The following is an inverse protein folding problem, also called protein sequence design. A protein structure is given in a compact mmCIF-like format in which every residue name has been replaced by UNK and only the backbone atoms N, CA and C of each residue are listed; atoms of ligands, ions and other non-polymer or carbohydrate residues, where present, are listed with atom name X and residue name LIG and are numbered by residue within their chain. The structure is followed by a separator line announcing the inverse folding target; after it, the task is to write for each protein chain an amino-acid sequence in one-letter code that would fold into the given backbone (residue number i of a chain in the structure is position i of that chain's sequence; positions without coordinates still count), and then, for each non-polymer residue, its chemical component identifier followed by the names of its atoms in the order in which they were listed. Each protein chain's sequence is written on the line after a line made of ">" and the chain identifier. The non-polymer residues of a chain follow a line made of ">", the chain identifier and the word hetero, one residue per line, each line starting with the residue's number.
data_IF_499555534571
#
_entry.id   IF_499555534571
#
_cell.length_a   1.000
_cell.length_b   1.000
_cell.length_c   1.000
_cell.angle_alpha   90.00
_cell.angle_beta   90.00
_cell.angle_gamma   90.00
#
_symmetry.space_group_name_H-M   'P 1'
#
loop_
_entity.id
_entity.type
_entity.pdbx_description
1 polymer ?
#
# COMPACT_ATOMS: atom_id res chain seq x y z
N UNK A 1 -35.41 -26.12 3.36
CA UNK A 1 -34.34 -27.11 2.84
C UNK A 1 -32.95 -25.95 2.29
N UNK A 2 -32.02 -25.73 3.26
CA UNK A 2 -30.86 -24.70 2.68
C UNK A 2 -29.56 -25.46 2.13
N UNK A 3 -29.79 -25.42 0.97
CA UNK A 3 -28.53 -25.90 -0.04
C UNK A 3 -27.35 -25.08 -0.23
N UNK A 4 -26.37 -25.48 -0.50
CA UNK A 4 -25.12 -24.71 -0.91
C UNK A 4 -25.28 -25.08 -2.44
N UNK A 5 -25.12 -23.99 -2.86
CA UNK A 5 -24.98 -24.15 -4.36
C UNK A 5 -23.28 -23.75 -5.02
N UNK A 6 -22.94 -24.79 -5.62
CA UNK A 6 -21.71 -24.40 -6.09
C UNK A 6 -21.15 -23.40 -7.19
N UNK A 7 -20.32 -22.38 -6.50
CA UNK A 7 -20.05 -21.42 -7.49
C UNK A 7 -20.18 -21.37 -9.19
N UNK A 8 -19.74 -22.60 -9.72
CA UNK A 8 -19.64 -23.18 -10.70
C UNK A 8 -20.98 -23.10 -11.34
N UNK A 9 -21.80 -23.31 -10.94
CA UNK A 9 -23.79 -23.69 -11.51
C UNK A 9 -24.33 -21.88 -11.14
N UNK A 10 -23.50 -21.10 -10.68
CA UNK A 10 -24.43 -19.68 -10.27
C UNK A 10 -23.85 -18.76 -11.60
N UNK A 11 -22.88 -19.35 -12.06
CA UNK A 11 -21.73 -18.45 -13.45
C UNK A 11 -22.92 -17.91 -14.72
N UNK A 12 -24.29 -18.25 -14.26
CA UNK A 12 -25.03 -17.84 -15.73
C UNK A 12 -26.27 -16.71 -14.99
N UNK A 13 -25.95 -15.45 -14.46
CA UNK A 13 -27.27 -14.63 -14.40
C UNK A 13 -27.99 -13.89 -15.64
N UNK A 14 -29.03 -14.11 -16.11
CA UNK A 14 -29.33 -13.80 -17.07
C UNK A 14 -29.74 -12.31 -16.97
N UNK A 15 -29.21 -11.26 -17.88
CA UNK A 15 -29.78 -10.10 -18.13
C UNK A 15 -31.26 -9.69 -18.03
N UNK A 16 -31.21 -8.16 -18.30
CA UNK A 16 -32.65 -7.88 -18.27
C UNK A 16 -33.56 -8.56 -19.55
N UNK A 17 -32.25 -8.54 -20.85
CA UNK A 17 -32.75 -8.73 -22.10
C UNK A 17 -32.96 -10.32 -22.08
N UNK A 18 -32.61 -11.10 -20.71
CA UNK A 18 -32.92 -12.59 -21.22
C UNK A 18 -31.02 -13.07 -21.67
N UNK A 19 -30.44 -12.53 -21.44
CA UNK A 19 -28.67 -12.96 -22.25
C UNK A 19 -28.43 -13.57 -21.15
N UNK A 20 -27.62 -14.68 -21.16
CA UNK A 20 -26.70 -15.05 -19.98
C UNK A 20 -25.37 -14.37 -19.63
N UNK A 21 -25.54 -13.69 -18.67
CA UNK A 21 -24.06 -12.89 -18.17
C UNK A 21 -23.61 -13.89 -17.22
N UNK A 22 -22.31 -14.00 -17.10
CA UNK A 22 -21.30 -14.39 -16.97
C UNK A 22 -20.71 -13.57 -16.00
N UNK A 23 -20.82 -14.22 -14.66
CA UNK A 23 -20.37 -13.15 -13.28
C UNK A 23 -18.90 -14.03 -13.72
N UNK A 24 -18.14 -12.76 -14.40
CA UNK A 24 -16.70 -12.79 -14.05
C UNK A 24 -16.14 -12.46 -12.82
N UNK A 25 -15.10 -13.51 -12.13
CA UNK A 25 -14.81 -13.37 -11.43
C UNK A 25 -13.35 -12.02 -11.23
N UNK A 26 -13.01 -11.11 -10.38
CA UNK A 26 -12.70 -9.98 -10.60
C UNK A 26 -11.13 -10.60 -11.70
N UNK A 27 -10.56 -10.10 -12.26
CA UNK A 27 -9.73 -10.06 -13.71
C UNK A 27 -8.90 -8.78 -13.62
N UNK A 28 -7.26 -9.02 -13.91
CA UNK A 28 -6.59 -7.90 -14.00
C UNK A 28 -7.38 -6.90 -15.11
N UNK A 29 -8.06 -8.26 -16.12
CA UNK A 29 -8.42 -6.81 -16.93
C UNK A 29 -9.15 -5.80 -16.51
N UNK A 30 -9.63 -6.32 -15.55
CA UNK A 30 -11.02 -5.03 -14.99
C UNK A 30 -9.99 -3.84 -14.68
N UNK A 31 -8.77 -3.92 -14.50
CA UNK A 31 -7.69 -3.28 -13.84
C UNK A 31 -7.38 -2.47 -14.80
N UNK A 32 -6.76 -2.96 -16.03
CA UNK A 32 -5.97 -2.40 -17.36
C UNK A 32 -6.76 -1.35 -17.58
N UNK A 33 -7.74 -1.03 -17.24
CA UNK A 33 -8.18 0.03 -18.21
C UNK A 33 -8.31 1.26 -16.99
N UNK A 34 -7.96 1.15 -16.20
CA UNK A 34 -7.64 2.00 -14.26
C UNK A 34 -6.34 1.91 -14.09
N UNK A 35 -5.66 3.67 -14.14
CA UNK A 35 -4.00 3.66 -14.18
C UNK A 35 -3.85 4.01 -12.94
N UNK A 36 -4.74 4.54 -12.19
CA UNK A 36 -4.77 4.98 -10.99
C UNK A 36 -4.93 4.31 -9.70
N UNK A 37 -4.41 4.27 -8.93
CA UNK A 37 -5.04 4.14 -7.68
C UNK A 37 -4.64 4.35 -6.00
N UNK A 38 -5.86 4.74 -5.63
CA UNK A 38 -5.32 5.16 -3.95
C UNK A 38 -6.07 4.69 -2.96
N UNK A 39 -5.08 4.44 -1.89
CA UNK A 39 -5.06 3.77 -1.10
C UNK A 39 -4.77 4.56 0.56
N UNK A 40 -5.16 3.73 1.29
CA UNK A 40 -5.20 4.34 2.81
C UNK A 40 -5.06 2.74 3.53
N UNK A 41 -3.66 3.18 5.03
CA UNK A 41 -2.93 2.17 5.64
C UNK A 41 -2.96 2.43 6.64
N UNK A 42 -2.60 1.80 7.66
CA UNK A 42 -2.72 1.53 9.00
C UNK A 42 -1.59 1.00 9.19
N UNK A 43 -0.72 1.07 9.94
CA UNK A 43 0.77 0.04 10.11
C UNK A 43 1.58 0.64 11.82
N UNK A 44 2.81 0.43 12.00
CA UNK A 44 3.30 0.23 13.19
C UNK A 44 5.07 0.80 12.35
N UNK A 45 5.40 1.53 12.66
CA UNK A 45 6.94 1.93 12.39
C UNK A 45 7.44 2.11 13.69
N UNK A 46 8.54 1.03 13.82
CA UNK A 46 9.13 0.54 15.02
C UNK A 46 8.38 1.19 16.03
N UNK A 47 7.43 0.81 16.76
CA UNK A 47 6.52 0.73 17.98
C UNK A 47 5.78 2.08 18.02
N UNK A 48 5.90 2.76 16.58
CA UNK A 48 4.75 3.99 16.59
C UNK A 48 3.95 3.75 15.74
N UNK A 49 2.45 4.03 15.45
CA UNK A 49 1.41 3.95 14.87
C UNK A 49 1.62 4.93 14.04
N UNK A 50 1.05 4.49 12.74
CA UNK A 50 0.95 5.21 11.18
C UNK A 50 -0.21 4.88 10.55
N UNK A 51 -0.44 6.56 9.96
CA UNK A 51 -1.59 6.15 9.15
C UNK A 51 -1.45 7.10 8.12
N UNK A 52 -1.36 5.91 7.10
CA UNK A 52 -0.84 6.62 5.53
C UNK A 52 -1.98 6.47 4.79
N UNK A 53 -1.63 7.38 3.87
CA UNK A 53 -2.70 7.88 2.20
C UNK A 53 -1.36 7.48 1.34
N UNK A 54 -2.02 7.23 0.10
CA UNK A 54 -0.74 7.01 -1.46
C UNK A 54 -1.81 6.67 -2.04
N UNK A 55 -1.10 7.41 -3.25
CA UNK A 55 -1.78 7.39 -4.53
C UNK A 55 -0.36 6.47 -5.61
N UNK A 56 -0.89 5.90 -6.52
CA UNK A 56 -0.31 5.04 -7.47
C UNK A 56 -0.83 5.10 -9.18
N UNK A 57 -0.01 5.05 -9.75
CA UNK A 57 -0.11 5.09 -11.84
C UNK A 57 0.64 4.10 -11.82
N UNK A 58 -0.01 3.35 -12.66
CA UNK A 58 0.25 1.91 -12.99
C UNK A 58 0.93 2.85 -14.80
N UNK A 59 2.76 2.31 -14.83
CA UNK A 59 3.11 2.52 -15.92
C UNK A 59 2.85 0.99 -16.49
N UNK A 60 3.05 -0.30 -16.37
CA UNK A 60 3.15 -1.18 -16.99
C UNK A 60 1.86 -2.05 -16.45
N UNK A 61 1.56 -3.41 -16.54
CA UNK A 61 0.90 -4.50 -15.60
C UNK A 61 1.82 -4.65 -14.73
N UNK A 62 2.89 -4.48 -14.73
CA UNK A 62 3.77 -5.25 -13.89
C UNK A 62 4.96 -3.91 -13.00
N UNK A 63 4.35 -2.98 -13.24
CA UNK A 63 5.17 -1.78 -12.96
C UNK A 63 4.18 -0.55 -12.17
N UNK A 64 4.44 0.14 -11.54
CA UNK A 64 3.74 0.93 -10.89
C UNK A 64 4.70 2.09 -10.28
N UNK A 65 4.28 3.62 -10.42
CA UNK A 65 4.89 4.61 -9.55
C UNK A 65 4.07 4.96 -8.44
N UNK A 66 4.59 5.00 -7.01
CA UNK A 66 3.81 5.44 -5.45
C UNK A 66 3.74 6.97 -5.29
N UNK A 67 3.54 7.00 -4.59
CA UNK A 67 3.74 8.15 -4.04
C UNK A 67 2.64 8.51 -2.42
N UNK A 68 3.50 8.04 -1.10
CA UNK A 68 2.34 8.11 -0.34
C UNK A 68 3.04 9.15 0.86
N UNK A 69 2.11 9.70 1.62
CA UNK A 69 2.41 10.46 2.89
C UNK A 69 1.12 9.81 4.16
N UNK A 70 2.34 9.78 5.32
CA UNK A 70 1.95 9.15 6.32
C UNK A 70 2.16 10.27 7.40
N UNK A 71 1.32 9.99 8.71
CA UNK A 71 1.45 10.65 9.65
C UNK A 71 1.99 9.49 10.97
N UNK A 72 3.18 9.88 11.77
CA UNK A 72 3.51 9.13 12.54
C UNK A 72 3.16 9.48 13.98
N UNK A 73 2.44 8.78 14.83
CA UNK A 73 2.09 9.01 16.25
C UNK A 73 3.05 7.70 17.03
N UNK A 74 3.66 8.77 17.79
CA UNK A 74 4.69 7.77 18.94
C UNK A 74 4.86 8.39 20.48
N UNK A 75 4.82 6.94 21.47
CA UNK A 75 4.53 7.64 22.57
C UNK A 75 5.40 9.04 23.14
N UNK A 76 6.78 8.83 22.59
CA UNK A 76 7.60 10.13 22.69
C UNK A 76 8.41 11.12 21.63
N UNK A 77 7.70 10.83 20.02
CA UNK A 77 7.96 11.86 19.08
C UNK A 77 6.12 11.84 18.13
N UNK A 78 6.03 12.71 17.61
CA UNK A 78 5.18 12.56 16.84
C UNK A 78 6.10 12.76 15.01
N UNK A 79 5.42 12.24 14.33
CA UNK A 79 6.51 12.98 12.45
C UNK A 79 5.45 12.59 11.49
N UNK A 80 6.25 12.78 10.41
CA UNK A 80 5.47 12.52 9.57
C UNK A 80 6.46 11.76 8.20
N UNK A 81 5.79 11.01 6.91
CA UNK A 81 7.13 10.69 6.72
C UNK A 81 6.05 10.78 5.07
N UNK A 82 6.88 11.22 3.77
CA UNK A 82 6.51 11.10 2.65
C UNK A 82 7.41 10.46 1.99
N UNK A 83 7.22 9.44 1.08
CA UNK A 83 7.94 9.04 -0.12
C UNK A 83 7.29 8.92 -1.30
N UNK A 84 8.02 8.53 -2.07
CA UNK A 84 7.97 8.17 -3.75
C UNK A 84 8.87 7.09 -3.69
N UNK A 85 8.16 6.11 -4.65
CA UNK A 85 9.04 4.88 -5.00
C UNK A 85 8.66 4.16 -6.28
N UNK A 86 8.94 3.15 -6.89
CA UNK A 86 8.96 2.35 -8.06
C UNK A 86 8.44 0.71 -7.17
N UNK A 87 7.24 0.34 -7.89
CA UNK A 87 6.76 -1.21 -7.44
C UNK A 87 6.17 -1.88 -8.43
N UNK A 88 6.79 -3.40 -8.02
CA UNK A 88 7.40 -4.20 -9.19
C UNK A 88 6.57 -5.33 -8.69
N UNK A 89 5.33 -5.77 -9.53
CA UNK A 89 4.39 -6.86 -8.95
C UNK A 89 4.74 -8.05 -10.43
N UNK A 90 5.39 -8.80 -9.73
CA UNK A 90 5.68 -10.23 -10.62
C UNK A 90 4.66 -10.71 -11.55
N UNK A 91 3.76 -11.33 -10.40
CA UNK A 91 2.68 -11.61 -11.12
C UNK A 91 1.13 -10.79 -10.67
N UNK A 92 0.73 -9.92 -11.28
CA UNK A 92 -0.32 -9.09 -10.97
C UNK A 92 -1.69 -10.31 -11.80
N UNK A 93 -1.31 -11.18 -12.43
CA UNK A 93 -2.48 -12.17 -12.77
C UNK A 93 -3.10 -12.91 -11.21
N UNK A 94 -2.15 -12.98 -10.34
CA UNK A 94 -2.89 -14.08 -9.01
C UNK A 94 -3.90 -13.35 -8.24
N UNK A 95 -4.80 -13.87 -7.82
CA UNK A 95 -5.81 -13.40 -6.83
C UNK A 95 -5.26 -12.94 -5.10
N UNK A 96 -4.31 -13.29 -5.25
CA UNK A 96 -2.74 -12.97 -3.90
C UNK A 96 -1.81 -12.63 -5.04
N UNK A 97 -1.19 -11.76 -5.13
CA UNK A 97 -0.27 -10.77 -5.57
C UNK A 97 0.98 -10.31 -4.95
N UNK A 98 2.15 -11.04 -4.93
CA UNK A 98 3.53 -10.47 -4.19
C UNK A 98 3.66 -9.39 -4.96
N UNK A 99 4.41 -8.19 -4.21
CA UNK A 99 4.97 -7.28 -5.07
C UNK A 99 6.06 -6.83 -4.03
N UNK A 100 7.39 -6.07 -4.97
CA UNK A 100 8.34 -5.47 -4.08
C UNK A 100 8.39 -3.66 -4.13
N UNK A 101 9.10 -3.28 -3.67
CA UNK A 101 9.25 -1.88 -3.55
C UNK A 101 10.43 -1.25 -3.24
N UNK A 102 10.87 -0.16 -4.35
CA UNK A 102 12.11 0.33 -4.22
C UNK A 102 11.57 1.86 -4.35
N UNK A 103 12.58 2.82 -3.26
CA UNK A 103 12.05 4.43 -3.40
C UNK A 103 12.97 5.04 -2.32
N UNK A 104 12.26 6.26 -2.53
CA UNK A 104 13.17 7.32 -1.57
C UNK A 104 11.90 8.62 -0.48
N UNK A 105 12.06 8.97 0.61
CA UNK A 105 11.42 9.92 0.94
C UNK A 105 12.06 10.95 1.78
N UNK A 106 11.09 11.46 2.24
CA UNK A 106 11.47 12.62 3.45
C UNK A 106 11.01 11.84 4.78
N UNK A 107 11.76 12.19 5.85
CA UNK A 107 11.00 11.54 7.17
C UNK A 107 11.41 12.80 8.04
N UNK A 108 10.27 13.25 9.02
CA UNK A 108 10.52 14.65 9.79
C UNK A 108 9.60 13.58 11.35
N UNK A 109 10.63 14.27 12.14
CA UNK A 109 10.34 13.60 13.46
C UNK A 109 10.62 14.39 14.26
N UNK A 110 9.48 14.88 15.58
CA UNK A 110 9.21 16.09 16.36
C UNK A 110 9.30 15.33 17.92
N UNK A 111 10.56 15.65 18.54
CA UNK A 111 10.48 14.67 19.53
C UNK A 111 9.82 15.65 20.82
N UNK A 112 8.65 14.94 21.38
CA UNK A 112 8.10 15.58 22.68
C UNK A 112 8.53 15.71 24.16
N UNK A 113 9.76 15.92 24.04
CA UNK A 113 11.09 16.13 25.39
C UNK A 113 11.21 17.26 25.32
N UNK A 114 10.43 17.51 26.57
CA UNK A 114 10.02 19.29 27.41
C UNK A 114 11.30 20.46 28.05
N UNK A 115 12.60 19.12 27.89
CA UNK A 115 13.59 19.81 28.61
C UNK A 115 14.88 20.27 27.66
N UNK A 116 14.65 20.09 26.47
CA UNK A 116 15.66 20.67 25.87
C UNK A 116 15.22 21.11 24.24
N UNK A 117 15.95 21.97 24.12
CA UNK A 117 15.17 23.00 22.68
C UNK A 117 15.81 21.52 21.36
N UNK A 118 14.90 20.65 21.12
CA UNK A 118 14.92 20.05 20.22
C UNK A 118 14.92 20.67 18.74
N UNK A 119 16.01 20.74 17.66
CA UNK A 119 15.74 21.29 16.53
C UNK A 119 14.65 20.04 15.60
N UNK A 120 14.00 20.70 14.96
CA UNK A 120 13.13 19.52 13.83
C UNK A 120 13.82 19.52 13.23
N UNK A 121 13.87 17.60 13.11
CA UNK A 121 15.08 17.31 12.19
C UNK A 121 14.27 16.45 10.89
N UNK A 122 14.62 16.83 9.93
CA UNK A 122 14.27 16.28 8.56
C UNK A 122 15.49 15.48 8.09
N UNK A 123 15.36 14.06 7.49
CA UNK A 123 16.22 13.50 7.17
C UNK A 123 15.23 12.87 5.93
N UNK A 124 16.81 12.93 5.14
CA UNK A 124 16.14 11.66 3.71
C UNK A 124 16.75 10.43 4.10
N UNK A 125 15.15 9.51 3.44
CA UNK A 125 14.95 8.24 3.31
C UNK A 125 15.12 7.41 2.17
N UNK A 126 16.01 6.10 1.76
CA UNK A 126 15.82 5.30 1.30
C UNK A 126 14.94 4.15 1.56
N UNK A 127 14.06 3.75 1.09
CA UNK A 127 13.05 2.17 1.58
C UNK A 127 12.82 1.17 0.64
N UNK A 128 13.42 0.22 0.87
CA UNK A 128 13.09 -1.22 0.20
C UNK A 128 11.84 -1.76 1.10
N UNK A 129 10.59 -2.49 0.18
CA UNK A 129 9.58 -2.99 0.89
C UNK A 129 9.13 -4.08 0.07
N UNK A 130 8.53 -4.88 0.42
CA UNK A 130 8.14 -6.14 -0.04
C UNK A 130 6.12 -6.53 0.73
N UNK A 131 5.49 -6.65 -0.02
CA UNK A 131 3.99 -7.07 0.34
C UNK A 131 3.36 -8.02 -0.48
N UNK A 132 2.20 -8.27 -0.61
CA UNK A 132 1.08 -8.86 -1.31
C UNK A 132 -0.12 -7.72 -1.20
N UNK A 133 -0.57 -8.43 -2.74
CA UNK A 133 -1.95 -7.37 -2.75
C UNK A 133 -3.57 -8.52 -3.11
N UNK A 134 -4.34 -8.43 -2.64
CA UNK A 134 -5.18 -9.46 -2.56
C UNK A 134 -6.45 -8.69 -3.47
N UNK A 135 -7.08 -9.26 -4.42
CA UNK A 135 -8.09 -8.28 -5.00
C UNK A 135 -9.22 -8.91 -4.66
N UNK A 136 -10.05 -7.73 -3.90
CA UNK A 136 -11.06 -7.99 -2.82
C UNK A 136 -12.58 -8.13 -3.60
N UNK A 137 -12.64 -6.66 -5.16
CA UNK A 137 -13.90 -6.70 -5.91
C UNK A 137 -12.99 -6.40 -7.27
N UNK A 138 -13.81 -5.68 -8.35
CA UNK A 138 -13.30 -4.84 -9.07
C UNK A 138 -12.74 -3.94 -9.14
N UNK A 139 -12.79 -3.06 -7.93
CA UNK A 139 -12.36 -1.76 -7.45
C UNK A 139 -11.64 -1.67 -5.99
N UNK A 140 -11.96 -2.75 -5.04
CA UNK A 140 -11.10 -3.06 -3.92
C UNK A 140 -10.07 -3.86 -3.89
N UNK A 141 -8.97 -3.45 -3.77
CA UNK A 141 -8.01 -4.61 -2.84
C UNK A 141 -7.71 -4.14 -1.33
N UNK A 142 -6.94 -5.21 -1.35
CA UNK A 142 -6.56 -5.30 0.44
C UNK A 142 -5.00 -5.61 -0.12
N UNK A 143 -4.17 -4.55 0.87
CA UNK A 143 -2.65 -4.12 0.65
C UNK A 143 -2.41 -5.13 2.41
N UNK A 144 -0.99 -5.52 2.09
CA UNK A 144 -0.03 -5.60 3.13
C UNK A 144 1.19 -5.70 2.97
N UNK A 145 1.87 -5.24 3.41
CA UNK A 145 3.35 -4.20 3.42
C UNK A 145 4.25 -4.50 4.36
N UNK A 146 5.52 -5.09 4.26
CA UNK A 146 6.83 -4.71 5.33
C UNK A 146 7.28 -3.70 4.87
N UNK A 147 8.16 -2.65 4.70
CA UNK A 147 9.41 -1.78 4.35
C UNK A 147 10.13 -1.51 5.73
N UNK A 148 11.46 -1.39 4.91
CA UNK A 148 12.81 -0.74 5.54
C UNK A 148 13.05 0.42 4.91
N UNK A 149 13.29 1.15 6.06
CA UNK A 149 14.09 2.67 5.80
C UNK A 149 15.15 2.50 6.28
N UNK A 150 15.54 3.18 5.61
CA UNK A 150 17.32 3.42 5.79
C UNK A 150 17.22 5.03 5.88
N UNK A 151 17.57 5.42 7.11
CA UNK A 151 17.48 7.02 7.10
C UNK A 151 19.22 7.62 6.69
N UNK A 152 19.15 8.58 5.68
CA UNK A 152 20.36 9.42 5.54
C UNK A 152 20.65 10.11 6.45
N UNK A 153 21.32 10.41 7.39
CA UNK A 153 21.53 11.23 8.30
C UNK A 153 23.22 11.90 8.26
N UNK A 154 23.48 12.87 8.64
CA UNK A 154 25.12 13.74 9.02
C UNK A 154 25.70 13.12 9.64
N UNK A 155 25.18 12.65 10.58
CA UNK A 155 26.14 11.99 12.01
C UNK A 155 26.77 10.36 11.36
N UNK A 156 27.48 10.23 11.78
CA UNK A 156 28.17 8.51 11.40
C UNK A 156 27.26 7.15 11.53
N UNK A 157 25.80 7.24 12.30
CA UNK A 157 25.18 6.31 12.42
C UNK A 157 23.98 6.65 11.59
N UNK A 158 23.74 5.55 10.31
CA UNK A 158 22.59 5.42 9.75
C UNK A 158 21.66 4.83 10.41
N UNK A 159 20.24 4.68 10.19
CA UNK A 159 18.93 4.23 11.74
C UNK A 159 18.00 3.57 10.29
N UNK A 160 17.56 2.28 10.85
CA UNK A 160 17.11 1.47 9.95
C UNK A 160 15.68 1.37 10.77
N UNK A 161 14.81 1.19 10.07
CA UNK A 161 13.23 1.83 10.72
C UNK A 161 12.84 0.78 9.68
N UNK A 162 11.83 0.11 10.67
CA UNK A 162 10.78 -1.17 10.02
C UNK A 162 9.55 -0.77 10.10
N UNK A 163 8.70 -0.91 9.24
CA UNK A 163 7.05 -0.55 9.25
C UNK A 163 6.60 -1.69 8.54
N UNK A 164 5.38 -2.39 9.64
CA UNK A 164 4.03 -2.98 9.09
C UNK A 164 3.06 -2.11 8.54
N UNK A 165 2.47 -3.03 7.46
CA UNK A 165 1.45 -1.87 7.29
C UNK A 165 0.14 -3.01 6.56
N UNK A 166 -1.28 -2.75 6.96
CA UNK A 166 -2.23 -3.28 6.19
C UNK A 166 -3.34 -1.94 5.44
N UNK A 167 -3.39 -2.27 4.63
CA UNK A 167 -4.77 -1.22 3.94
C UNK A 167 -5.34 -1.73 2.70
N UNK A 168 -6.58 -0.79 2.12
CA UNK A 168 -7.42 -0.54 1.29
C UNK A 168 -6.91 -0.10 0.58
N UNK A 169 -7.04 -0.41 -1.15
CA UNK A 169 -6.59 0.60 -2.25
C UNK A 169 -7.80 0.29 -3.31
N UNK A 170 -8.35 1.70 -3.54
CA UNK A 170 -8.96 1.72 -4.49
C UNK A 170 -8.64 2.37 -6.06
N UNK A 171 -9.02 1.76 -7.30
CA UNK A 171 -8.77 1.79 -8.31
C UNK A 171 -9.68 2.52 -9.42
N UNK A 172 -9.72 4.12 -10.54
CA UNK A 172 -10.23 4.84 -11.07
C UNK A 172 -9.46 4.63 -12.13
#
# INVERSE_FOLDING_TARGET
>A
IKGWVKLEEISATLDVSGSATKIKDPDIDDYKARRWEAGVGLGDLDGASVISVYTGYHLTRNLSVEARVGDVSGDYSDGWLATVGIVHQPFPAWRISPFVMLGTGIIQIDPKATLVSTEDRSDQVGHVGLGARMYVTKRFMFRTEYSSYLTFTSEDDNEELDEWKAGFTFFF
#
